data_IF_251771693084
#
_entry.id   IF_251771693084
#
_cell.length_a   1.000
_cell.length_b   1.000
_cell.length_c   1.000
_cell.angle_alpha   90.00
_cell.angle_beta   90.00
_cell.angle_gamma   90.00
#
_symmetry.space_group_name_H-M   'P 1'
#
loop_
_entity.id
_entity.type
_entity.pdbx_description
1 polymer ?
#
# COMPACT_ATOMS: atom_id res chain seq x y z
N UNK A 1 3.20 5.67 -0.05
CA UNK A 1 2.35 6.05 -1.15
C UNK A 1 0.77 6.27 -0.74
N UNK A 2 0.04 7.49 -1.16
CA UNK A 2 -0.85 7.52 -0.96
C UNK A 2 -1.69 8.07 -2.27
N UNK A 3 -3.46 7.66 -1.87
CA UNK A 3 -4.21 7.47 -2.86
C UNK A 3 -5.32 9.03 -3.04
N UNK A 4 -5.40 9.70 -3.03
CA UNK A 4 -6.43 11.09 -3.94
C UNK A 4 -7.85 10.03 -3.61
N UNK A 5 -8.93 10.43 -2.56
CA UNK A 5 -10.49 10.22 -2.69
C UNK A 5 -10.88 11.32 -3.62
N UNK A 6 -11.69 10.82 -4.67
CA UNK A 6 -12.64 11.71 -4.96
C UNK A 6 -13.91 11.70 -4.52
N UNK A 7 -14.79 12.79 -3.96
CA UNK A 7 -15.50 13.40 -3.66
C UNK A 7 -15.64 12.31 -2.25
N UNK A 8 -16.86 11.45 -2.00
CA UNK A 8 -17.64 10.76 -0.89
C UNK A 8 -16.92 9.38 -0.70
N UNK A 9 -15.98 9.23 -1.42
CA UNK A 9 -15.77 7.54 -1.57
C UNK A 9 -14.85 7.12 -0.04
N UNK A 10 -15.31 6.18 0.19
CA UNK A 10 -15.05 5.30 1.55
C UNK A 10 -14.00 4.16 1.21
N UNK A 11 -13.50 3.89 2.42
CA UNK A 11 -12.78 2.49 2.14
C UNK A 11 -13.49 1.37 2.13
N UNK A 12 -13.79 0.05 1.20
CA UNK A 12 -15.04 -0.46 1.96
C UNK A 12 -14.17 -1.62 2.59
N UNK A 13 -14.62 -3.28 3.03
CA UNK A 13 -14.54 -3.96 3.37
C UNK A 13 -13.34 -4.77 2.70
N UNK A 14 -13.68 -5.17 1.21
CA UNK A 14 -13.01 -5.55 0.43
C UNK A 14 -11.36 -5.00 0.23
N UNK A 15 -11.41 -3.43 -0.09
CA UNK A 15 -10.23 -2.81 -0.12
C UNK A 15 -9.46 -2.98 1.38
N UNK A 16 -10.05 -3.16 2.63
CA UNK A 16 -9.15 -3.33 3.87
C UNK A 16 -8.42 -4.50 3.65
N UNK A 17 -9.40 -5.57 3.76
CA UNK A 17 -8.91 -7.22 3.79
C UNK A 17 -8.14 -7.22 2.93
N UNK A 18 -8.11 -6.75 1.21
CA UNK A 18 -7.29 -7.15 0.44
C UNK A 18 -5.54 -6.14 1.02
N UNK A 19 -5.69 -4.82 1.61
CA UNK A 19 -4.65 -4.08 2.10
C UNK A 19 -3.69 -5.30 3.14
N UNK A 20 -4.66 -5.31 4.22
CA UNK A 20 -4.00 -6.22 4.97
C UNK A 20 -3.40 -7.21 4.99
N UNK A 21 -3.95 -8.04 3.90
CA UNK A 21 -2.89 -9.27 3.71
C UNK A 21 -1.78 -8.94 2.69
N UNK A 22 -1.94 -7.78 1.74
CA UNK A 22 -0.75 -7.62 1.26
C UNK A 22 0.01 -7.01 2.15
N UNK A 23 -0.28 -5.92 3.58
CA UNK A 23 0.70 -5.52 4.93
C UNK A 23 1.24 -6.82 5.56
N UNK A 24 0.85 -7.85 5.76
CA UNK A 24 0.41 -9.69 6.40
C UNK A 24 2.69 -10.17 5.45
N UNK A 25 1.53 -10.05 4.46
CA UNK A 25 2.64 -10.72 3.20
C UNK A 25 4.34 -9.26 3.28
N UNK A 26 3.95 -8.65 3.33
CA UNK A 26 5.29 -7.58 3.75
C UNK A 26 6.17 -8.31 4.87
N UNK A 27 5.36 -7.79 5.95
CA UNK A 27 5.76 -8.15 7.21
C UNK A 27 6.64 -9.56 7.03
N UNK A 28 5.78 -10.72 6.58
CA UNK A 28 6.49 -11.87 6.34
C UNK A 28 7.77 -11.88 5.19
N UNK A 29 8.07 -11.09 4.45
CA UNK A 29 9.16 -10.81 3.74
C UNK A 29 9.95 -9.48 3.93
N UNK A 30 10.23 -9.24 5.49
CA UNK A 30 11.43 -8.22 6.12
C UNK A 30 10.89 -6.90 5.88
N UNK A 31 9.44 -6.61 5.88
CA UNK A 31 9.25 -5.19 6.23
C UNK A 31 9.05 -5.26 7.50
N UNK A 32 9.63 -4.04 8.46
CA UNK A 32 9.98 -3.81 9.33
C UNK A 32 8.86 -3.17 10.45
N UNK A 33 7.86 -2.73 9.36
CA UNK A 33 6.60 -1.64 10.07
C UNK A 33 5.75 -1.00 9.22
N UNK A 34 4.45 -0.98 9.37
CA UNK A 34 3.37 -1.07 8.36
C UNK A 34 2.44 0.40 8.66
N UNK A 35 2.17 1.04 7.69
CA UNK A 35 0.83 1.95 8.50
C UNK A 35 -0.31 1.92 7.10
N UNK A 36 -1.45 1.74 7.58
CA UNK A 36 -2.46 1.92 6.30
C UNK A 36 -3.71 2.99 7.30
N UNK A 37 -3.91 3.84 6.72
CA UNK A 37 -5.09 5.20 7.38
C UNK A 37 -5.11 6.06 6.20
N UNK A 38 -6.07 6.43 6.94
CA UNK A 38 -6.74 7.37 6.00
C UNK A 38 -7.20 8.62 6.13
N UNK A 39 -7.39 9.68 5.50
CA UNK A 39 -8.42 10.99 5.93
C UNK A 39 -9.38 11.45 5.33
N UNK A 40 -10.15 12.42 5.21
CA UNK A 40 -11.21 12.57 4.22
C UNK A 40 -10.84 12.84 3.01
N UNK A 41 -9.13 13.16 2.15
CA UNK A 41 -8.98 12.98 1.40
C UNK A 41 -8.08 12.14 0.52
N UNK A 42 -7.70 11.86 1.80
CA UNK A 42 -6.29 10.17 1.12
C UNK A 42 -6.29 9.23 1.99
N UNK A 43 -6.05 8.07 1.23
CA UNK A 43 -5.88 6.71 2.02
C UNK A 43 -3.83 6.86 1.95
N UNK A 44 -3.46 6.04 3.04
CA UNK A 44 -2.19 6.57 3.30
C UNK A 44 -1.45 5.11 3.64
N UNK A 45 -0.95 4.60 2.78
CA UNK A 45 0.40 3.85 3.07
C UNK A 45 1.54 3.87 3.28
N UNK A 46 2.43 3.22 4.10
CA UNK A 46 3.73 3.13 4.64
C UNK A 46 4.25 1.84 5.09
N UNK A 47 5.34 1.57 4.22
CA UNK A 47 6.01 0.36 4.58
C UNK A 47 7.66 0.57 5.19
N UNK A 48 8.27 0.10 6.15
CA UNK A 48 9.25 0.55 6.47
C UNK A 48 10.21 -1.00 6.66
N UNK A 49 11.39 -0.50 5.22
CA UNK A 49 12.09 -1.90 5.51
C UNK A 49 13.71 -1.53 5.67
N UNK A 50 14.43 -2.53 6.87
CA UNK A 50 15.94 -2.17 6.78
C UNK A 50 17.12 -1.82 5.85
N UNK A 51 16.96 -2.70 4.53
CA UNK A 51 17.65 -2.10 3.53
C UNK A 51 16.99 -2.81 2.34
N UNK A 52 17.01 -1.85 1.06
CA UNK A 52 17.23 -1.55 -0.25
C UNK A 52 16.80 -2.98 -0.69
N UNK A 53 17.96 -3.67 -0.76
CA UNK A 53 17.83 -5.17 -0.72
C UNK A 53 16.75 -6.11 -0.76
N UNK A 54 16.38 -6.03 0.49
CA UNK A 54 14.92 -6.68 1.72
C UNK A 54 13.88 -6.30 0.21
N UNK A 55 13.61 -4.85 0.62
CA UNK A 55 12.35 -4.26 0.07
C UNK A 55 12.65 -4.47 -2.15
N UNK A 56 13.52 -4.35 -2.53
CA UNK A 56 13.37 -4.75 -3.75
C UNK A 56 13.47 -6.47 -4.45
N UNK A 57 13.66 -7.62 -3.39
CA UNK A 57 13.50 -8.40 -3.46
C UNK A 57 12.10 -9.20 -3.17
N UNK A 58 10.96 -8.46 -1.99
CA UNK A 58 9.48 -8.30 -2.10
C UNK A 58 8.95 -8.18 -3.36
N UNK A 59 9.48 -6.61 -3.99
CA UNK A 59 8.79 -5.76 -5.08
C UNK A 59 9.30 -6.75 -6.20
N UNK A 60 9.99 -8.01 -6.67
CA UNK A 60 10.36 -8.53 -7.61
C UNK A 60 9.25 -10.25 -7.20
N UNK A 61 8.81 -10.44 -6.31
CA UNK A 61 8.01 -11.95 -5.54
C UNK A 61 6.56 -11.69 -6.37
N UNK A 62 6.36 -13.25 -6.76
CA UNK A 62 5.09 -13.45 -7.22
C UNK A 62 4.01 -13.18 -5.46
N UNK A 63 4.53 -13.14 -4.80
CA UNK A 63 3.58 -12.39 -4.02
C UNK A 63 2.95 -11.31 -3.88
N UNK A 64 3.95 -10.28 -4.34
CA UNK A 64 3.79 -8.80 -4.46
C UNK A 64 2.67 -8.90 -5.50
N UNK A 65 2.99 -9.31 -6.35
CA UNK A 65 2.39 -9.02 -7.79
C UNK A 65 1.09 -9.87 -7.55
N UNK A 66 0.60 -10.83 -7.01
CA UNK A 66 -0.88 -11.24 -6.29
C UNK A 66 -1.78 -10.72 -5.49
N UNK A 67 -1.03 -9.80 -4.49
CA UNK A 67 -1.75 -9.03 -3.61
C UNK A 67 -1.51 -7.97 -4.27
N UNK A 68 -1.36 -7.26 -5.09
CA UNK A 68 -0.96 -5.83 -5.66
C UNK A 68 -2.03 -6.12 -7.13
N UNK A 69 -2.43 -6.91 -7.50
CA UNK A 69 -3.54 -7.55 -8.55
C UNK A 69 -4.86 -7.69 -7.53
N UNK A 70 -4.90 -8.09 -6.35
CA UNK A 70 -6.07 -8.20 -5.44
C UNK A 70 -6.37 -6.69 -5.20
N UNK A 71 -5.55 -6.00 -4.58
CA UNK A 71 -5.68 -4.45 -3.92
C UNK A 71 -6.08 -3.44 -5.75
N UNK A 72 -5.64 -4.13 -6.59
CA UNK A 72 -6.26 -2.70 -8.04
C UNK A 72 -7.33 -3.65 -7.99
N UNK A 73 -7.97 -4.47 -8.12
CA UNK A 73 -9.49 -5.43 -7.98
C UNK A 73 -10.32 -5.05 -7.20
N UNK A 74 -10.18 -4.99 -5.95
CA UNK A 74 -10.90 -4.05 -4.50
C UNK A 74 -11.07 -2.72 -4.98
N UNK A 75 -10.04 -1.78 -5.32
CA UNK A 75 -9.65 -0.22 -5.29
C UNK A 75 -10.59 0.00 -6.62
N UNK A 76 -10.49 -0.40 -7.86
CA UNK A 76 -11.62 -0.40 -8.93
C UNK A 76 -13.10 -0.65 -8.57
N UNK A 77 -13.66 -2.02 -8.00
CA UNK A 77 -14.68 -2.10 -7.80
C UNK A 77 -15.35 -1.10 -7.12
N UNK A 78 -14.49 -0.54 -6.01
CA UNK A 78 -14.76 0.58 -5.06
C UNK A 78 -15.02 2.01 -5.76
N UNK A 79 -14.66 1.66 -7.09
CA UNK A 79 -14.49 3.24 -7.97
C UNK A 79 -13.50 4.10 -7.72
N UNK A 80 -12.22 3.61 -7.45
CA UNK A 80 -11.02 4.04 -7.59
C UNK A 80 -10.34 3.94 -8.80
N UNK A 81 -9.36 4.96 -9.68
CA UNK A 81 -9.04 4.74 -10.53
C UNK A 81 -7.32 4.75 -9.92
N UNK A 82 -6.99 3.51 -9.54
CA UNK A 82 -5.34 3.89 -9.02
C UNK A 82 -4.53 3.91 -9.54
N UNK A 83 -4.45 4.22 -10.71
CA UNK A 83 -2.96 4.96 -11.74
C UNK A 83 -3.32 6.20 -11.78
N UNK A 84 -4.92 7.05 -11.74
CA UNK A 84 -5.18 8.30 -11.85
C UNK A 84 -5.14 9.38 -10.69
N UNK A 85 -5.44 8.10 -9.21
CA UNK A 85 -5.54 8.56 -7.72
C UNK A 85 -4.54 8.26 -6.86
N UNK A 86 -3.24 7.96 -7.42
CA UNK A 86 -2.06 7.79 -7.21
C UNK A 86 -1.74 9.22 -7.47
N UNK A 87 -1.47 9.81 -6.40
CA UNK A 87 -0.84 11.35 -5.70
C UNK A 87 0.87 11.33 -5.71
N UNK A 88 1.66 10.08 -5.36
CA UNK A 88 2.62 9.92 -4.52
C UNK A 88 3.15 9.03 -4.61
N UNK A 89 4.08 8.10 -4.80
CA UNK A 89 4.95 6.84 -4.53
C UNK A 89 6.12 6.98 -4.89
N UNK A 90 7.00 6.94 -3.83
CA UNK A 90 8.49 7.11 -3.25
C UNK A 90 9.27 6.01 -2.59
N UNK A 91 10.43 6.10 -2.69
CA UNK A 91 11.00 5.42 -1.80
C UNK A 91 12.19 6.56 -0.96
N UNK A 92 12.28 6.98 0.31
CA UNK A 92 12.84 7.30 1.15
C UNK A 92 13.77 7.35 2.09
N UNK A 93 14.83 7.42 2.46
CA UNK A 93 15.87 6.81 3.66
C UNK A 93 15.26 7.77 4.85
N UNK A 94 14.96 6.73 6.07
CA UNK A 94 14.93 7.53 7.04
C UNK A 94 16.15 8.11 7.76
N UNK A 95 16.29 9.08 8.43
CA UNK A 95 17.42 9.79 8.81
C UNK A 95 17.20 9.79 10.52
N UNK A 96 16.19 10.11 10.77
CA UNK A 96 15.70 9.64 12.69
C UNK A 96 14.76 8.82 12.64
N UNK A 97 14.70 7.94 13.77
CA UNK A 97 12.84 7.41 13.73
C UNK A 97 13.15 7.55 15.31
N UNK A 98 12.29 7.36 15.82
CA UNK A 98 12.37 7.85 16.93
C UNK A 98 11.20 6.45 17.50
#
# INVERSE_FOLDING_TARGET
MWITKKETKEITAAMNKSMVAFLSVAIENGCIGSTFAEDDKRIIVYTMWSDETTLENFRSSEEYYSHEANIIQSFDAAGFEIPDDILFNSTATILFSN
#
